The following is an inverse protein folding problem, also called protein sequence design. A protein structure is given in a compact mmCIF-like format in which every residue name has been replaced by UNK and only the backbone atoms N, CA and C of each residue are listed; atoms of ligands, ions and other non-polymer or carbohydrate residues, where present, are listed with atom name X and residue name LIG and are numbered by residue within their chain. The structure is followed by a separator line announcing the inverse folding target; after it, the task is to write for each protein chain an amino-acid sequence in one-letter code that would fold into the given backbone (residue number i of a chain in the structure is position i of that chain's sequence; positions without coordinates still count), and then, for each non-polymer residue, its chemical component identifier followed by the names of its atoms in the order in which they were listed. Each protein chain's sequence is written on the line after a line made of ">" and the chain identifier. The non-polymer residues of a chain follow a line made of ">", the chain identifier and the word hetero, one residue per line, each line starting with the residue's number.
data_IF_016408164637
#
_entry.id   IF_016408164637
#
_cell.length_a   1.000
_cell.length_b   1.000
_cell.length_c   1.000
_cell.angle_alpha   90.00
_cell.angle_beta   90.00
_cell.angle_gamma   90.00
#
_symmetry.space_group_name_H-M   'P 1'
#
loop_
_entity.id
_entity.type
_entity.pdbx_description
1 polymer ?
#
# COMPACT_ATOMS: atom_id res chain seq x y z
N UNK A 1 -54.83 25.60 18.61
CA UNK A 1 -53.77 24.94 17.58
C UNK A 1 -52.78 25.09 16.46
N UNK A 2 -52.05 26.55 16.71
CA UNK A 2 -51.12 27.10 15.94
C UNK A 2 -49.79 26.65 16.43
N UNK A 3 -49.49 25.91 17.63
CA UNK A 3 -48.26 25.77 18.12
C UNK A 3 -48.03 23.95 18.22
N UNK A 4 -48.37 23.15 17.46
CA UNK A 4 -48.02 21.72 16.93
C UNK A 4 -47.78 22.02 15.64
N UNK A 5 -48.02 22.82 14.44
CA UNK A 5 -46.96 23.01 13.35
C UNK A 5 -46.09 23.49 13.60
N UNK A 6 -45.68 24.75 14.51
CA UNK A 6 -44.09 25.04 14.31
C UNK A 6 -43.21 24.03 14.66
N UNK A 7 -43.68 23.07 16.09
CA UNK A 7 -42.50 22.17 16.41
C UNK A 7 -41.99 21.42 15.06
N UNK A 8 -43.18 20.96 14.65
CA UNK A 8 -42.94 19.95 13.44
C UNK A 8 -41.61 20.30 12.20
N UNK A 9 -42.11 22.00 12.27
CA UNK A 9 -40.60 22.18 11.16
C UNK A 9 -39.63 22.66 11.69
N UNK A 10 -39.44 23.30 13.31
CA UNK A 10 -38.31 23.25 13.86
C UNK A 10 -37.69 22.00 13.97
N UNK A 11 -38.15 20.58 14.47
CA UNK A 11 -37.59 19.27 13.97
C UNK A 11 -37.49 18.91 12.45
N UNK A 12 -38.37 19.56 11.70
CA UNK A 12 -37.65 18.88 10.38
C UNK A 12 -36.59 19.65 9.98
N UNK A 13 -36.58 20.97 10.27
CA UNK A 13 -35.29 22.09 10.02
C UNK A 13 -34.38 21.17 10.68
N UNK A 14 -34.24 20.86 12.03
CA UNK A 14 -32.71 20.30 13.02
C UNK A 14 -32.89 18.64 12.11
N UNK A 15 -33.52 18.35 11.73
CA UNK A 15 -33.34 16.89 11.24
C UNK A 15 -32.40 16.99 9.59
N UNK A 16 -32.76 17.92 8.66
CA UNK A 16 -32.34 18.52 7.94
C UNK A 16 -30.70 19.04 7.86
N UNK A 17 -30.17 19.40 8.91
CA UNK A 17 -29.36 20.23 9.29
C UNK A 17 -28.23 18.94 10.18
N UNK A 18 -28.86 18.18 10.73
CA UNK A 18 -28.33 16.84 11.29
C UNK A 18 -27.79 16.13 10.09
N UNK A 19 -28.83 15.66 8.97
CA UNK A 19 -28.61 14.90 8.30
C UNK A 19 -27.04 15.77 7.18
N UNK A 20 -26.92 16.66 6.75
CA UNK A 20 -26.40 17.36 6.21
C UNK A 20 -24.77 17.44 7.14
N UNK A 21 -24.53 17.50 7.99
CA UNK A 21 -24.07 17.37 9.30
C UNK A 21 -22.86 15.93 8.79
N UNK A 22 -23.65 14.96 9.05
CA UNK A 22 -23.38 13.52 8.93
C UNK A 22 -23.18 13.06 7.66
N UNK A 23 -23.77 13.82 6.39
CA UNK A 23 -23.31 13.37 5.08
C UNK A 23 -21.59 14.28 4.92
N UNK A 24 -21.40 15.65 5.34
CA UNK A 24 -20.10 16.09 5.75
C UNK A 24 -19.25 15.18 6.21
N UNK A 25 -19.13 14.90 7.26
CA UNK A 25 -18.21 13.44 8.33
C UNK A 25 -18.37 12.32 7.57
N UNK A 26 -19.24 11.82 6.83
CA UNK A 26 -18.96 10.79 6.16
C UNK A 26 -18.37 11.17 4.57
N UNK A 27 -18.78 12.07 4.28
CA UNK A 27 -17.60 12.40 2.71
C UNK A 27 -16.11 12.42 3.29
N UNK A 28 -15.84 13.28 4.29
CA UNK A 28 -14.68 13.74 4.82
C UNK A 28 -14.09 12.52 5.24
N UNK A 29 -14.39 11.28 5.85
CA UNK A 29 -13.88 10.23 6.49
C UNK A 29 -13.28 9.37 4.90
N UNK A 30 -14.75 8.98 4.13
CA UNK A 30 -14.07 8.39 2.61
C UNK A 30 -13.12 8.78 1.96
N UNK A 31 -13.18 10.57 2.04
CA UNK A 31 -12.09 10.84 0.93
C UNK A 31 -10.80 11.17 1.88
N UNK A 32 -11.08 10.98 3.26
CA UNK A 32 -9.38 10.95 3.97
C UNK A 32 -8.96 9.47 3.76
N UNK A 33 -9.78 8.58 3.57
CA UNK A 33 -9.77 7.10 3.90
C UNK A 33 -8.90 6.68 2.21
N UNK A 34 -9.73 7.11 1.02
CA UNK A 34 -9.67 7.20 0.06
C UNK A 34 -7.69 7.85 -0.41
N UNK A 35 -7.74 9.24 0.04
CA UNK A 35 -6.04 9.56 0.02
C UNK A 35 -5.07 8.65 0.49
N UNK A 36 -5.69 7.74 1.24
CA UNK A 36 -4.69 7.07 2.32
C UNK A 36 -4.07 6.38 1.49
N UNK A 37 -5.43 5.37 0.92
CA UNK A 37 -4.74 4.58 0.10
C UNK A 37 -4.32 4.59 -1.25
N UNK A 38 -4.57 5.75 -1.87
CA UNK A 38 -3.63 6.39 -2.84
C UNK A 38 -2.46 6.69 -2.55
N UNK A 39 -1.85 7.26 -1.43
CA UNK A 39 -0.73 7.90 -1.23
C UNK A 39 0.04 7.13 -0.01
N UNK A 40 0.47 5.80 -0.09
CA UNK A 40 1.71 5.45 0.85
C UNK A 40 2.57 5.97 0.24
N UNK A 41 3.64 6.29 1.00
CA UNK A 41 5.10 6.02 0.63
C UNK A 41 5.87 6.11 2.46
N UNK A 42 6.83 5.35 2.31
CA UNK A 42 7.45 5.00 3.24
C UNK A 42 9.14 5.13 2.68
N UNK A 43 9.13 5.92 3.23
CA UNK A 43 11.03 6.79 3.08
C UNK A 43 11.67 6.25 4.20
N UNK A 44 12.53 4.88 4.03
CA UNK A 44 13.78 4.92 4.76
C UNK A 44 13.13 3.37 5.30
N UNK A 45 12.25 2.72 5.22
CA UNK A 45 12.16 1.11 5.68
C UNK A 45 13.14 0.77 4.63
N UNK A 46 15.03 0.69 5.40
CA UNK A 46 15.41 -0.72 5.12
C UNK A 46 14.84 -2.20 6.17
N UNK A 47 14.20 -2.51 5.26
CA UNK A 47 13.84 -3.92 5.70
C UNK A 47 14.93 -5.02 5.11
N UNK A 48 15.89 -5.48 6.04
CA UNK A 48 16.20 -6.69 5.55
C UNK A 48 15.98 -7.65 5.54
N UNK A 49 15.46 -8.74 4.21
CA UNK A 49 15.41 -10.00 3.64
C UNK A 49 15.99 -10.97 3.62
N UNK A 50 16.31 -12.17 4.58
CA UNK A 50 17.34 -13.42 4.09
C UNK A 50 16.40 -14.68 3.96
N UNK A 51 17.08 -15.39 2.72
CA UNK A 51 16.56 -16.55 1.94
C UNK A 51 18.37 -17.10 2.67
N UNK A 52 18.14 -18.49 2.07
CA UNK A 52 19.99 -18.87 2.42
C UNK A 52 20.77 -18.51 1.34
N UNK A 53 20.17 -18.46 -0.04
CA UNK A 53 21.20 -17.68 -1.14
C UNK A 53 21.18 -16.43 -1.74
N UNK A 54 20.53 -15.29 -0.79
CA UNK A 54 20.47 -13.99 -0.99
C UNK A 54 20.09 -13.50 0.22
N UNK A 55 20.62 -12.22 0.60
CA UNK A 55 20.40 -11.22 1.27
C UNK A 55 19.96 -9.90 0.76
N UNK A 56 19.08 -9.42 0.95
CA UNK A 56 18.48 -8.34 0.05
C UNK A 56 17.24 -7.17 0.80
N UNK A 57 17.68 -6.13 0.85
CA UNK A 57 16.56 -5.32 1.06
C UNK A 57 15.89 -4.66 0.56
N UNK A 58 14.32 -4.20 0.59
CA UNK A 58 13.42 -3.12 -0.20
C UNK A 58 13.46 -1.73 0.22
N UNK A 59 14.50 -1.13 -0.60
CA UNK A 59 14.29 0.57 0.33
C UNK A 59 13.13 1.67 -0.80
N UNK A 60 12.73 2.82 -0.74
CA UNK A 60 12.16 3.86 -1.07
C UNK A 60 11.00 3.22 -1.59
N UNK A 61 9.90 2.45 -0.85
CA UNK A 61 8.40 2.02 -1.21
C UNK A 61 7.72 2.76 -1.39
N UNK A 62 7.07 3.43 -2.41
CA UNK A 62 6.37 4.09 -2.62
C UNK A 62 4.97 3.69 -3.21
N UNK A 63 3.78 3.83 -2.93
CA UNK A 63 2.77 3.54 -4.14
C UNK A 63 1.77 4.79 -4.26
N UNK A 64 1.54 5.31 -5.41
CA UNK A 64 1.32 6.25 -6.06
C UNK A 64 0.37 6.02 -7.25
N UNK A 65 -1.09 6.27 -6.80
CA UNK A 65 -2.35 6.27 -8.39
C UNK A 65 -2.06 4.75 -8.77
N UNK A 66 -2.04 3.72 -7.99
CA UNK A 66 -2.04 2.68 -8.42
C UNK A 66 -0.51 2.70 -8.60
N UNK A 67 0.10 3.05 -8.49
CA UNK A 67 1.92 2.82 -9.24
C UNK A 67 2.74 2.09 -7.84
N UNK A 68 2.85 1.06 -7.62
CA UNK A 68 4.44 0.63 -7.37
C UNK A 68 5.29 0.80 -7.60
N UNK A 69 6.28 1.98 -6.70
CA UNK A 69 7.54 2.08 -7.16
C UNK A 69 8.61 1.60 -5.43
N UNK A 70 10.23 0.78 -5.94
CA UNK A 70 10.76 0.42 -4.72
C UNK A 70 11.72 0.16 -5.27
N UNK A 71 13.15 0.41 -4.82
CA UNK A 71 14.36 0.10 -5.12
C UNK A 71 14.84 -1.45 -4.40
N UNK A 72 15.06 -2.48 -5.10
CA UNK A 72 15.61 -3.34 -4.41
C UNK A 72 17.37 -3.36 -4.67
N UNK A 73 17.93 -3.41 -3.26
CA UNK A 73 19.29 -3.52 -3.11
C UNK A 73 19.18 -5.15 -2.78
N UNK A 74 20.40 -5.95 -3.51
CA UNK A 74 21.14 -6.97 -3.28
C UNK A 74 22.20 -7.29 -2.29
N UNK A 75 22.22 -7.21 -0.94
CA UNK A 75 23.30 -6.99 0.43
C UNK A 75 24.45 -8.11 -0.14
N UNK A 76 23.82 -9.09 -0.13
CA UNK A 76 25.01 -10.45 -0.29
C UNK A 76 24.33 -11.33 -1.23
N UNK A 77 24.98 -12.56 -1.61
CA UNK A 77 24.73 -13.36 -2.31
C UNK A 77 24.92 -13.56 -3.80
N UNK A 78 24.09 -14.91 -4.65
CA UNK A 78 24.30 -14.58 -5.88
C UNK A 78 23.50 -13.46 -6.26
N UNK A 79 22.70 -13.54 -7.83
CA UNK A 79 22.26 -12.55 -8.70
C UNK A 79 20.91 -12.67 -8.79
N UNK A 80 20.22 -11.76 -8.40
CA UNK A 80 18.97 -11.69 -8.48
C UNK A 80 18.18 -11.66 -9.57
N UNK A 81 18.14 -12.44 -10.80
CA UNK A 81 17.58 -12.25 -11.80
C UNK A 81 15.83 -12.17 -12.16
N UNK A 82 14.85 -12.64 -10.95
CA UNK A 82 13.93 -12.80 -10.57
C UNK A 82 13.84 -12.32 -9.88
N UNK A 83 12.80 -11.29 -9.44
CA UNK A 83 11.71 -10.53 -8.06
C UNK A 83 10.48 -10.85 -8.59
N UNK A 84 9.54 -11.78 -7.08
CA UNK A 84 8.61 -11.85 -7.17
C UNK A 84 7.74 -10.84 -6.24
N UNK A 85 6.70 -10.14 -6.58
CA UNK A 85 5.79 -9.37 -5.43
C UNK A 85 4.19 -9.89 -5.61
N UNK A 86 3.94 -9.89 -4.25
CA UNK A 86 2.85 -10.74 -3.89
C UNK A 86 2.07 -9.17 -2.84
N UNK A 87 0.40 -8.90 -3.71
CA UNK A 87 -0.17 -8.14 -2.23
C UNK A 87 -1.51 -9.25 -2.55
N UNK A 88 -1.65 -9.68 -2.10
CA UNK A 88 -3.50 -10.22 -1.89
C UNK A 88 -3.48 -11.57 -2.49
N UNK A 89 -4.39 -11.40 -3.45
CA UNK A 89 -4.52 -12.27 -4.62
C UNK A 89 -3.45 -11.71 -6.15
N UNK A 90 -3.21 -11.06 -5.90
CA UNK A 90 -2.23 -9.95 -6.89
C UNK A 90 -0.65 -11.04 -7.22
N UNK A 91 0.04 -11.19 -7.98
CA UNK A 91 1.07 -11.86 -7.84
C UNK A 91 1.93 -11.54 -9.43
N UNK A 92 2.90 -10.08 -9.30
CA UNK A 92 3.78 -9.99 -10.38
C UNK A 92 4.73 -10.81 -10.53
N UNK A 93 5.67 -11.35 -11.24
CA UNK A 93 6.78 -11.72 -11.72
C UNK A 93 7.77 -10.77 -12.52
N UNK A 94 9.33 -10.07 -11.91
CA UNK A 94 9.39 -9.23 -12.52
C UNK A 94 10.77 -9.61 -12.79
N UNK A 95 11.46 -9.69 -13.66
CA UNK A 95 12.84 -9.96 -14.32
C UNK A 95 13.34 -8.70 -14.32
N UNK A 96 14.79 -9.05 -13.26
CA UNK A 96 15.56 -7.83 -12.87
C UNK A 96 16.58 -7.41 -13.92
N UNK A 97 16.91 -8.64 -14.98
CA UNK A 97 17.93 -7.79 -15.73
C UNK A 97 19.29 -8.30 -15.13
N UNK A 98 19.21 -8.29 -13.67
CA UNK A 98 20.68 -8.45 -13.00
C UNK A 98 20.60 -7.71 -12.15
N UNK A 99 20.39 -8.49 -11.18
CA UNK A 99 20.84 -7.53 -9.40
C UNK A 99 21.84 -8.22 -9.15
N UNK A 100 23.24 -8.04 -9.11
CA UNK A 100 24.27 -8.38 -8.47
C UNK A 100 24.35 -8.18 -6.72
N UNK A 101 25.54 -8.62 -6.11
CA UNK A 101 25.58 -8.44 -5.17
C UNK A 101 26.31 -7.16 -4.77
N UNK A 102 25.90 -6.44 -3.84
CA UNK A 102 26.44 -5.13 -3.21
C UNK A 102 25.68 -3.96 -4.48
N UNK A 103 25.23 -4.39 -5.23
CA UNK A 103 24.24 -3.65 -5.93
C UNK A 103 22.68 -3.44 -6.02
N UNK A 104 22.04 -2.10 -6.57
CA UNK A 104 20.85 -1.30 -6.34
C UNK A 104 20.18 -1.17 -7.66
N UNK A 105 18.89 -1.21 -7.39
CA UNK A 105 18.04 -1.35 -8.86
C UNK A 105 16.30 -0.87 -8.36
N UNK A 106 15.95 0.51 -8.67
CA UNK A 106 14.68 0.51 -8.75
C UNK A 106 13.76 -0.06 -9.83
N UNK A 107 12.60 -0.61 -9.28
CA UNK A 107 11.43 -0.71 -10.15
C UNK A 107 10.05 -0.15 -9.71
N UNK A 108 9.19 -0.07 -11.14
CA UNK A 108 8.04 0.52 -10.65
C UNK A 108 7.01 -0.37 -11.47
N UNK A 109 5.71 -0.82 -11.05
CA UNK A 109 5.21 -1.95 -11.35
C UNK A 109 3.57 -0.77 -11.55
N UNK A 110 3.32 -0.74 -12.77
CA UNK A 110 2.12 -0.01 -12.64
C UNK A 110 0.83 -0.89 -12.98
N UNK A 111 -0.45 -0.35 -12.43
CA UNK A 111 -1.65 -0.91 -12.01
C UNK A 111 -1.63 -1.67 -10.99
N UNK A 112 -0.92 -1.88 -9.78
CA UNK A 112 -0.59 -3.09 -8.82
C UNK A 112 -1.62 -2.48 -7.71
N UNK A 113 -2.50 -3.72 -7.98
CA UNK A 113 -3.57 -3.55 -6.25
C UNK A 113 -2.49 -4.09 -5.08
N UNK A 114 -2.58 -3.03 -4.19
CA UNK A 114 -1.75 -2.81 -2.71
C UNK A 114 -3.28 -3.37 -2.48
N UNK A 115 -3.50 -4.65 -1.08
CA UNK A 115 -4.32 -5.09 0.02
C UNK A 115 -3.28 -4.52 0.69
N UNK A 116 -3.26 -4.80 2.39
CA UNK A 116 -2.90 -4.44 3.50
C UNK A 116 -1.46 -4.96 3.88
N UNK A 117 -1.02 -5.96 3.04
CA UNK A 117 0.06 -6.91 3.09
C UNK A 117 0.66 -6.98 1.70
N UNK A 118 2.11 -6.54 1.24
CA UNK A 118 3.15 -6.90 0.27
C UNK A 118 4.24 -7.35 0.94
N UNK A 119 4.30 -8.71 0.02
CA UNK A 119 5.77 -9.44 0.02
C UNK A 119 6.37 -9.50 -1.19
N UNK A 120 8.45 -9.04 -1.13
CA UNK A 120 9.34 -9.22 -2.03
C UNK A 120 9.93 -10.65 -1.99
N UNK A 121 10.30 -11.14 -2.88
CA UNK A 121 11.01 -12.07 -2.92
C UNK A 121 11.64 -12.70 -3.91
N UNK A 122 13.39 -12.82 -4.01
CA UNK A 122 13.41 -13.51 -5.25
C UNK A 122 12.69 -14.49 -4.98
N UNK A 123 12.58 -15.38 -7.07
CA UNK A 123 12.32 -16.60 -6.93
C UNK A 123 13.60 -17.44 -5.97
N UNK A 124 12.66 -18.66 -5.96
CA UNK A 124 14.03 -19.78 -4.95
C UNK A 124 13.99 -19.28 -3.56
N UNK A 125 12.95 -18.33 -2.86
CA UNK A 125 12.84 -17.99 -1.98
C UNK A 125 11.23 -17.75 -1.19
N UNK A 126 10.44 -18.58 -1.66
CA UNK A 126 9.53 -19.00 -1.58
C UNK A 126 8.42 -19.90 -0.38
N UNK A 127 9.89 -20.61 0.28
CA UNK A 127 9.62 -21.68 1.19
C UNK A 127 10.06 -20.34 2.39
N UNK A 128 10.65 -19.63 1.77
CA UNK A 128 11.22 -18.66 3.74
C UNK A 128 10.12 -17.62 4.05
N UNK A 129 10.09 -17.68 5.42
CA UNK A 129 8.99 -16.46 6.03
C UNK A 129 9.85 -15.24 5.80
N UNK A 130 9.30 -15.02 4.77
CA UNK A 130 9.94 -13.30 3.95
C UNK A 130 9.33 -12.74 4.65
N UNK A 131 9.41 -11.31 5.26
CA UNK A 131 9.01 -10.45 5.84
C UNK A 131 7.86 -9.64 4.96
N UNK A 132 6.47 -9.12 5.64
CA UNK A 132 5.99 -8.19 5.06
C UNK A 132 5.63 -6.88 5.14
N UNK A 133 5.73 -5.96 4.15
CA UNK A 133 5.18 -4.61 4.66
C UNK A 133 4.01 -4.39 4.95
N UNK A 134 3.58 -4.03 5.41
CA UNK A 134 2.26 -3.67 6.37
C UNK A 134 1.97 -1.95 5.78
N UNK A 135 0.89 -2.11 4.43
CA UNK A 135 0.43 -0.41 4.12
C UNK A 135 -0.60 -0.28 5.06
N UNK A 136 -0.59 0.78 5.70
CA UNK A 136 -0.75 1.79 6.88
C UNK A 136 -2.44 2.60 6.53
#
# INVERSE_FOLDING_TARGET
>A
MVEAKSMKYATMIFLVALFVVVAIMAGSYTYKTYMTSILYSEKGTKEVFACNDFSYNIEDLIYVDGNLTFTLRNTYGDVINTLIVESGDEKRVIDTSMVPAGSQQTFKLDNMKLEKLVVFHPKGCEEYNIKQFKMG
#
